data_IF_881893575204
#
_entry.id   IF_881893575204
#
_cell.length_a   1.000
_cell.length_b   1.000
_cell.length_c   1.000
_cell.angle_alpha   90.00
_cell.angle_beta   90.00
_cell.angle_gamma   90.00
#
_symmetry.space_group_name_H-M   'P 1'
#
loop_
_entity.id
_entity.type
_entity.pdbx_description
1 polymer ?
#
# COMPACT_ATOMS: atom_id res chain seq x y z
N UNK A 1 -19.44 0.44 -23.03
CA UNK A 1 -19.62 -0.61 -22.20
C UNK A 1 -18.39 -0.34 -21.20
N UNK A 2 -19.10 -0.13 -19.89
CA UNK A 2 -18.36 0.50 -18.45
C UNK A 2 -17.71 -1.28 -18.72
N UNK A 3 -16.04 -1.73 -18.50
CA UNK A 3 -15.52 -2.67 -18.11
C UNK A 3 -16.27 -3.17 -16.96
N UNK A 4 -16.69 -4.38 -16.82
CA UNK A 4 -17.09 -4.87 -15.37
C UNK A 4 -16.13 -5.40 -14.24
N UNK A 5 -16.18 -4.53 -13.25
CA UNK A 5 -15.27 -4.92 -12.06
C UNK A 5 -14.88 -6.21 -12.41
N UNK A 6 -13.27 -6.52 -12.18
CA UNK A 6 -12.57 -7.98 -12.06
C UNK A 6 -13.11 -8.50 -13.50
N UNK A 7 -13.27 -8.19 -14.64
CA UNK A 7 -13.45 -8.34 -15.67
C UNK A 7 -11.94 -9.46 -15.93
N UNK A 8 -11.18 -9.45 -15.38
CA UNK A 8 -9.22 -9.98 -15.59
C UNK A 8 -9.76 -11.92 -15.53
N UNK A 9 -8.98 -12.42 -15.86
CA UNK A 9 -9.13 -13.76 -15.98
C UNK A 9 -8.57 -14.23 -15.00
N UNK A 10 -8.47 -14.92 -13.98
CA UNK A 10 -7.20 -15.26 -12.77
C UNK A 10 -8.24 -15.70 -11.52
N UNK A 11 -7.47 -16.03 -10.52
CA UNK A 11 -8.06 -16.15 -8.93
C UNK A 11 -7.60 -14.81 -7.91
N UNK A 12 -8.30 -14.89 -7.14
CA UNK A 12 -7.81 -13.69 -5.97
C UNK A 12 -6.74 -13.95 -5.31
N UNK A 13 -5.61 -13.32 -4.92
CA UNK A 13 -4.56 -13.63 -3.90
C UNK A 13 -4.51 -12.53 -3.04
N UNK A 14 -4.28 -13.20 -1.80
CA UNK A 14 -4.51 -12.25 -0.25
C UNK A 14 -3.37 -12.02 -0.49
N UNK A 15 -2.84 -10.59 0.08
CA UNK A 15 -1.55 -10.06 0.40
C UNK A 15 -2.00 -8.73 1.26
N UNK A 16 -0.45 -8.34 1.83
CA UNK A 16 -0.23 -6.93 2.68
C UNK A 16 0.66 -6.54 1.41
N UNK A 17 0.29 -4.91 1.68
CA UNK A 17 1.27 -4.08 1.32
C UNK A 17 1.77 -3.23 1.73
N UNK A 18 2.19 -3.32 2.88
CA UNK A 18 2.53 -2.42 3.87
C UNK A 18 2.89 -3.33 5.30
N UNK A 19 4.24 -3.36 5.64
CA UNK A 19 4.66 -4.32 6.32
C UNK A 19 6.34 -3.97 6.69
N UNK A 20 6.58 -3.75 7.97
CA UNK A 20 8.16 -3.57 8.72
C UNK A 20 8.89 -4.30 8.82
N UNK A 21 10.14 -4.90 8.62
CA UNK A 21 10.83 -5.71 9.28
C UNK A 21 11.78 -5.31 9.69
N UNK A 22 12.93 -5.71 10.79
CA UNK A 22 13.89 -5.41 11.38
C UNK A 22 15.16 -4.69 10.27
N UNK A 23 14.63 -4.55 9.07
CA UNK A 23 15.31 -3.52 8.44
C UNK A 23 15.42 -1.72 8.27
N UNK A 24 14.32 -1.71 8.96
CA UNK A 24 13.82 -0.68 10.06
C UNK A 24 13.84 -0.07 11.32
N UNK A 25 12.26 -0.28 11.56
CA UNK A 25 11.72 -0.12 13.23
C UNK A 25 10.84 -1.55 13.29
N UNK A 26 10.63 -2.86 12.21
CA UNK A 26 9.97 -3.61 12.44
C UNK A 26 10.25 -4.99 13.40
N UNK A 27 10.01 -5.43 14.34
CA UNK A 27 10.60 -6.60 15.46
C UNK A 27 10.99 -7.69 14.42
N UNK A 28 10.59 -8.12 13.29
CA UNK A 28 10.45 -9.52 13.18
C UNK A 28 12.04 -9.49 11.54
N UNK A 29 12.64 -10.21 11.69
CA UNK A 29 13.53 -10.75 10.61
C UNK A 29 12.85 -10.75 8.92
N UNK A 30 13.01 -10.05 7.51
CA UNK A 30 12.50 -10.32 6.75
C UNK A 30 12.15 -11.76 6.41
N UNK A 31 12.52 -12.76 6.73
CA UNK A 31 12.38 -14.08 7.05
C UNK A 31 11.37 -14.75 7.55
N UNK A 32 11.46 -13.95 9.16
CA UNK A 32 10.30 -14.39 10.01
C UNK A 32 9.07 -14.18 9.41
N UNK A 33 8.77 -12.79 9.34
CA UNK A 33 7.70 -11.57 8.65
C UNK A 33 6.93 -12.74 7.74
N UNK A 34 8.13 -12.93 6.44
CA UNK A 34 7.45 -13.69 5.20
C UNK A 34 6.79 -15.04 5.72
N UNK A 35 7.59 -15.80 6.43
CA UNK A 35 6.71 -17.02 7.53
C UNK A 35 5.92 -16.70 8.17
N UNK A 36 5.36 -15.63 8.43
CA UNK A 36 4.05 -15.18 9.35
C UNK A 36 3.18 -15.22 8.89
N UNK A 37 3.85 -14.26 7.52
CA UNK A 37 2.19 -14.08 6.49
C UNK A 37 1.90 -14.87 5.63
N UNK A 38 2.56 -15.77 5.20
CA UNK A 38 2.83 -17.43 4.69
C UNK A 38 1.52 -18.21 5.55
N UNK A 39 2.20 -18.14 6.67
CA UNK A 39 1.39 -19.28 7.94
C UNK A 39 0.03 -18.98 7.93
N UNK A 40 -0.53 -17.77 7.62
CA UNK A 40 -1.87 -17.05 8.18
C UNK A 40 -2.82 -16.98 6.53
N UNK A 41 -1.80 -17.87 5.55
CA UNK A 41 -2.55 -17.97 4.65
C UNK A 41 -2.66 -16.54 3.27
N UNK A 42 -2.00 -15.68 3.43
CA UNK A 42 -1.48 -14.45 2.33
C UNK A 42 -1.20 -15.53 1.30
N UNK A 43 -0.84 -14.87 0.24
CA UNK A 43 -0.11 -15.53 -1.02
C UNK A 43 0.73 -14.48 -1.74
N UNK A 44 0.77 -13.32 -1.15
CA UNK A 44 1.85 -12.35 -1.39
C UNK A 44 2.49 -10.92 -0.28
N UNK A 45 2.94 -10.63 -0.36
CA UNK A 45 3.50 -9.78 0.95
C UNK A 45 4.43 -8.72 0.00
N UNK A 46 4.06 -6.84 0.73
CA UNK A 46 5.37 -6.15 0.48
C UNK A 46 5.79 -6.02 1.61
N UNK A 47 7.20 -5.84 2.00
CA UNK A 47 7.93 -5.59 2.92
C UNK A 47 8.41 -3.85 2.96
N UNK A 48 8.03 -2.89 3.20
CA UNK A 48 8.43 -1.78 2.91
C UNK A 48 8.63 -0.89 3.74
N UNK A 49 10.04 -1.09 4.20
CA UNK A 49 10.50 -1.14 5.12
C UNK A 49 10.81 0.27 5.11
N UNK A 50 11.43 1.61 6.09
CA UNK A 50 11.26 2.87 5.92
C UNK A 50 12.39 3.47 4.90
N UNK A 51 12.63 4.21 3.84
CA UNK A 51 12.91 4.45 3.24
C UNK A 51 13.90 5.70 3.48
N UNK A 52 14.29 5.64 4.60
CA UNK A 52 15.51 6.93 5.03
C UNK A 52 16.69 6.17 5.61
N UNK A 53 17.71 6.98 5.42
CA UNK A 53 19.24 7.73 5.80
C UNK A 53 19.56 6.69 7.17
N UNK A 54 18.57 6.63 8.03
CA UNK A 54 18.91 6.47 9.26
C UNK A 54 19.15 4.55 9.42
N UNK A 55 18.24 4.09 8.32
CA UNK A 55 18.34 2.64 7.93
C UNK A 55 18.89 2.15 6.51
N UNK A 56 19.51 3.02 6.42
CA UNK A 56 20.52 2.78 4.88
C UNK A 56 19.37 2.69 3.44
N UNK A 57 18.45 3.29 3.60
CA UNK A 57 17.42 3.15 2.63
C UNK A 57 16.62 2.00 2.00
N UNK A 58 16.80 0.59 3.01
CA UNK A 58 16.36 -0.26 2.38
C UNK A 58 15.18 -0.74 1.64
N UNK A 59 15.37 -1.63 0.12
CA UNK A 59 14.68 -2.27 -0.30
C UNK A 59 15.08 -3.54 -0.31
N UNK A 60 13.88 -4.13 0.91
CA UNK A 60 14.27 -5.42 1.47
C UNK A 60 13.45 -6.66 0.14
N UNK A 61 14.74 -7.58 -0.36
CA UNK A 61 15.09 -8.68 -0.78
C UNK A 61 14.52 -9.98 -0.23
N UNK A 62 13.40 -10.36 -0.01
CA UNK A 62 13.09 -11.92 0.09
C UNK A 62 12.69 -12.96 -1.00
N UNK A 63 13.62 -12.91 -2.23
CA UNK A 63 13.26 -13.78 -3.31
C UNK A 63 13.25 -15.65 -2.98
N UNK A 64 13.65 -15.85 -1.38
CA UNK A 64 14.13 -17.04 -1.04
C UNK A 64 12.56 -17.75 -0.65
N UNK A 65 11.59 -16.74 -0.60
CA UNK A 65 10.12 -16.79 -0.26
C UNK A 65 9.36 -17.02 -1.60
N UNK A 66 9.81 -17.68 -2.78
CA UNK A 66 9.25 -17.21 -3.55
C UNK A 66 8.27 -18.70 -4.09
N UNK A 67 7.44 -19.08 -3.93
CA UNK A 67 7.17 -20.46 -4.85
C UNK A 67 5.42 -19.87 -5.32
N UNK A 68 4.74 -21.05 -5.86
CA UNK A 68 3.76 -20.76 -6.56
C UNK A 68 2.25 -20.14 -5.84
N UNK A 69 2.81 -20.72 -4.38
CA UNK A 69 1.66 -20.09 -3.52
C UNK A 69 1.45 -19.27 -2.54
N UNK A 70 3.31 -18.11 -2.53
CA UNK A 70 3.51 -17.04 -1.80
C UNK A 70 4.90 -16.58 -2.70
N UNK A 71 4.66 -14.96 -2.85
CA UNK A 71 5.29 -14.39 -3.37
C UNK A 71 5.82 -13.21 -2.82
N UNK A 72 6.74 -12.64 -2.63
CA UNK A 72 7.21 -10.80 -2.03
C UNK A 72 7.27 -10.15 -3.58
N UNK A 73 6.85 -8.73 -3.13
CA UNK A 73 7.29 -7.79 -4.12
C UNK A 73 7.58 -6.76 -3.60
N UNK A 74 8.77 -6.37 -4.01
CA UNK A 74 9.90 -4.91 -3.54
C UNK A 74 9.23 -3.99 -3.72
N UNK A 75 8.96 -3.33 -2.42
CA UNK A 75 8.40 -1.69 -2.03
C UNK A 75 9.23 -1.36 -1.24
N UNK A 76 9.23 -0.02 -0.69
CA UNK A 76 9.24 1.09 0.48
C UNK A 76 8.07 1.78 0.66
N UNK A 77 8.52 2.47 2.53
CA UNK A 77 7.42 3.47 2.54
C UNK A 77 8.56 4.73 2.80
N UNK A 78 8.45 5.67 1.69
CA UNK A 78 9.30 6.69 1.44
C UNK A 78 8.64 7.89 2.07
N UNK A 79 10.23 8.80 2.59
CA UNK A 79 9.41 9.59 3.43
C UNK A 79 10.45 10.80 2.74
N UNK A 80 9.95 12.33 2.27
CA UNK A 80 10.41 13.42 1.67
C UNK A 80 9.92 14.38 2.41
N UNK A 81 10.40 15.83 2.10
CA UNK A 81 9.68 17.10 2.53
C UNK A 81 8.53 17.23 4.00
N UNK A 82 8.01 18.21 3.79
CA UNK A 82 6.97 18.68 5.29
C UNK A 82 5.52 18.55 4.22
N UNK A 83 4.82 18.12 4.89
CA UNK A 83 3.21 18.25 4.80
C UNK A 83 3.37 19.71 5.19
N UNK A 84 1.58 20.05 5.26
CA UNK A 84 1.10 21.55 5.63
C UNK A 84 1.48 21.91 6.87
N UNK A 85 1.34 20.47 7.44
CA UNK A 85 1.34 20.57 8.95
C UNK A 85 2.84 20.57 9.82
N UNK A 86 4.07 20.51 8.56
CA UNK A 86 5.31 20.21 8.91
C UNK A 86 5.84 18.79 9.04
N UNK A 87 4.72 17.98 9.59
CA UNK A 87 5.67 16.53 9.45
C UNK A 87 5.83 16.12 8.13
N UNK A 88 7.07 14.89 8.26
CA UNK A 88 7.27 14.35 6.93
C UNK A 88 6.19 13.52 6.13
N UNK A 89 6.47 13.70 5.00
CA UNK A 89 5.28 12.89 4.19
C UNK A 89 6.21 11.12 4.65
N UNK A 90 4.68 10.47 4.03
CA UNK A 90 4.76 8.87 4.24
C UNK A 90 4.39 8.68 3.01
N UNK A 91 5.01 7.74 1.89
CA UNK A 91 4.50 7.33 0.34
C UNK A 91 4.58 6.03 0.24
N UNK A 92 3.71 5.26 0.21
CA UNK A 92 3.93 3.68 -0.07
C UNK A 92 4.03 3.30 -1.56
N UNK A 93 5.40 2.63 -2.04
CA UNK A 93 5.47 2.43 -3.20
C UNK A 93 5.71 0.89 -3.18
N UNK A 94 5.10 0.53 -4.10
CA UNK A 94 4.81 -1.08 -4.25
C UNK A 94 5.51 -1.73 -6.05
N UNK A 95 6.56 -1.87 -6.36
CA UNK A 95 6.78 -2.55 -7.37
C UNK A 95 8.43 -1.73 -7.51
N UNK A 96 9.34 -0.97 -6.08
CA UNK A 96 9.94 -0.47 -6.76
C UNK A 96 11.23 -1.45 -7.66
N UNK A 97 12.18 -0.81 -8.15
CA UNK A 97 13.31 -1.07 -8.80
C UNK A 97 14.04 -1.65 -7.24
N UNK A 98 14.86 -2.80 -7.71
CA UNK A 98 16.59 -2.68 -6.04
C UNK A 98 17.44 -1.59 -5.95
N UNK A 99 17.67 -0.71 -7.20
CA UNK A 99 18.31 0.09 -7.11
C UNK A 99 17.88 1.61 -7.04
N UNK A 100 16.33 1.83 -6.50
CA UNK A 100 15.71 3.08 -6.72
C UNK A 100 16.51 4.06 -5.44
N UNK A 101 17.09 5.45 -5.97
CA UNK A 101 17.93 6.25 -5.62
C UNK A 101 17.30 6.72 -4.42
N UNK A 102 18.15 6.80 -3.13
CA UNK A 102 17.84 7.63 -2.11
C UNK A 102 17.12 8.57 -1.90
N UNK A 103 16.15 8.40 -1.00
CA UNK A 103 15.58 9.66 -1.16
C UNK A 103 16.49 10.98 -0.10
N UNK A 104 15.83 11.88 0.16
CA UNK A 104 16.36 13.36 0.82
C UNK A 104 16.21 13.46 2.38
N UNK A 105 15.98 11.91 2.75
CA UNK A 105 15.41 11.77 4.12
C UNK A 105 16.79 11.22 4.70
N UNK A 106 17.65 11.43 5.86
CA UNK A 106 18.21 11.23 6.59
C UNK A 106 17.50 10.52 7.72
N UNK A 107 16.94 11.14 8.02
CA UNK A 107 16.07 11.16 9.07
C UNK A 107 14.38 10.75 9.06
N UNK A 108 13.79 10.58 9.53
CA UNK A 108 11.96 11.15 10.23
C UNK A 108 12.22 12.35 10.41
N UNK A 109 13.08 13.58 9.62
CA UNK A 109 12.92 14.83 9.66
C UNK A 109 12.82 15.94 8.58
N UNK A 110 11.36 16.71 8.05
CA UNK A 110 11.58 17.20 6.59
C UNK A 110 12.74 17.91 6.67
N UNK A 111 13.55 18.52 5.04
CA UNK A 111 14.78 19.11 5.32
C UNK A 111 14.21 19.95 3.67
N UNK A 112 14.12 21.22 4.37
CA UNK A 112 13.91 22.47 3.80
C UNK A 112 14.51 22.71 2.37
N UNK A 113 13.96 22.76 1.12
CA UNK A 113 14.73 23.15 -0.02
C UNK A 113 15.18 22.06 -0.94
N UNK A 114 14.70 20.30 -0.35
CA UNK A 114 15.03 19.52 -0.96
C UNK A 114 13.56 18.87 -1.44
N UNK A 115 13.58 17.87 -2.07
CA UNK A 115 12.98 16.86 -2.58
C UNK A 115 11.41 16.97 -1.39
N UNK A 116 10.76 17.14 -2.49
CA UNK A 116 9.20 17.16 -1.76
C UNK A 116 8.33 15.42 -1.44
N UNK A 117 7.03 15.49 -0.87
CA UNK A 117 6.77 14.47 -1.04
C UNK A 117 5.89 14.09 -1.98
N UNK A 118 5.38 15.33 -2.61
CA UNK A 118 4.72 14.94 -4.26
C UNK A 118 6.02 14.30 -5.57
N UNK A 119 7.37 14.77 -5.45
CA UNK A 119 8.39 14.95 -6.21
C UNK A 119 8.90 13.42 -5.84
N UNK A 120 9.00 12.97 -4.71
CA UNK A 120 9.20 11.22 -4.74
C UNK A 120 8.07 10.48 -4.88
N UNK A 121 6.58 10.52 -4.59
CA UNK A 121 5.77 10.04 -5.55
C UNK A 121 5.63 10.38 -6.91
N UNK A 122 6.09 11.27 -7.21
CA UNK A 122 6.15 11.19 -8.90
C UNK A 122 7.31 10.26 -9.11
N UNK A 123 8.47 10.55 -8.48
CA UNK A 123 9.73 9.47 -9.02
C UNK A 123 9.52 7.92 -8.91
N UNK A 124 8.81 7.61 -7.51
CA UNK A 124 8.51 6.15 -7.46
C UNK A 124 7.67 6.10 -8.76
N UNK A 125 6.48 6.46 -9.29
CA UNK A 125 5.61 6.63 -10.01
C UNK A 125 6.51 6.58 -11.45
N UNK A 126 7.28 7.29 -11.85
CA UNK A 126 8.00 7.28 -13.04
C UNK A 126 8.94 5.65 -12.96
N UNK A 127 9.09 5.35 -11.55
CA UNK A 127 9.78 3.88 -11.58
C UNK A 127 8.67 2.91 -11.61
N UNK A 128 7.73 2.63 -12.09
CA UNK A 128 6.98 1.46 -12.35
C UNK A 128 6.32 1.15 -11.50
N UNK A 129 6.18 2.12 -9.95
CA UNK A 129 5.93 1.82 -8.94
C UNK A 129 4.30 1.62 -9.05
N UNK A 130 3.15 1.24 -7.81
CA UNK A 130 2.13 1.24 -7.30
C UNK A 130 2.18 1.98 -6.28
N UNK A 131 1.41 3.57 -6.86
CA UNK A 131 2.14 4.48 -5.40
C UNK A 131 0.98 5.31 -4.60
N UNK A 132 1.08 4.78 -3.25
CA UNK A 132 -0.14 4.96 -2.45
C UNK A 132 -0.20 5.58 -1.32
N UNK A 133 -1.07 7.12 -0.95
CA UNK A 133 -0.95 7.98 -0.03
C UNK A 133 -1.38 7.06 1.36
N UNK A 134 -0.31 6.98 2.12
CA UNK A 134 -0.56 6.32 3.51
C UNK A 134 -1.03 7.20 4.61
N UNK A 135 -1.96 5.91 5.42
CA UNK A 135 -2.63 6.36 6.75
C UNK A 135 -2.74 8.33 6.63
N UNK A 136 -3.91 8.84 5.68
CA UNK A 136 -3.43 10.11 5.35
C UNK A 136 -4.19 10.91 6.87
N UNK A 137 -4.93 10.38 7.89
CA UNK A 137 -5.82 10.49 8.95
C UNK A 137 -4.38 10.66 10.30
N UNK A 138 -3.72 9.35 10.42
CA UNK A 138 -2.35 9.81 11.13
C UNK A 138 -1.45 10.60 10.74
N UNK A 139 -1.34 10.56 9.80
CA UNK A 139 0.02 11.81 9.52
C UNK A 139 -0.73 12.74 9.47
N UNK A 140 -1.48 13.42 9.86
CA UNK A 140 -3.02 14.38 9.47
C UNK A 140 -2.57 15.28 8.55
N UNK A 141 -2.30 14.83 7.17
CA UNK A 141 -2.93 15.36 6.05
C UNK A 141 -4.28 16.36 5.68
N UNK A 142 -3.69 17.13 5.05
CA UNK A 142 -4.87 18.25 5.03
C UNK A 142 -5.04 17.53 3.49
N UNK A 143 -6.41 18.18 2.99
CA UNK A 143 -6.94 17.88 1.70
C UNK A 143 -5.99 18.25 0.29
N UNK A 144 -5.57 19.50 0.97
CA UNK A 144 -4.49 20.16 -0.38
C UNK A 144 -3.25 18.88 -0.18
N UNK A 145 -2.31 18.76 0.99
CA UNK A 145 -1.74 17.78 0.88
C UNK A 145 -2.16 16.37 -0.28
N UNK A 146 -3.05 16.38 0.36
CA UNK A 146 -3.71 14.59 -0.42
C UNK A 146 -3.56 14.63 -2.15
N UNK A 147 -4.27 16.45 -2.29
CA UNK A 147 -4.60 16.13 -3.50
C UNK A 147 -2.93 17.03 -4.60
N UNK A 148 -1.70 17.49 -3.91
CA UNK A 148 -0.32 17.51 -4.37
C UNK A 148 0.02 15.95 -4.90
N UNK A 149 -0.57 15.15 -4.33
CA UNK A 149 0.35 13.43 -4.72
C UNK A 149 -0.64 13.30 -6.24
N UNK A 150 -0.06 13.66 -7.34
CA UNK A 150 -0.82 13.59 -8.33
C UNK A 150 -1.14 12.23 -9.11
N UNK A 151 0.41 11.51 -8.88
CA UNK A 151 1.10 10.37 -8.97
C UNK A 151 0.26 9.30 -8.23
N UNK A 152 -0.79 9.46 -7.11
CA UNK A 152 -0.99 8.66 -6.31
C UNK A 152 -1.78 7.58 -7.25
N UNK A 153 -1.88 5.84 -7.46
CA UNK A 153 -2.82 5.44 -7.42
C UNK A 153 -4.18 4.74 -6.51
N UNK A 154 -3.93 4.91 -5.40
CA UNK A 154 -4.56 4.87 -4.23
C UNK A 154 -4.48 5.66 -3.09
N UNK A 155 -4.89 5.38 -2.13
CA UNK A 155 -5.20 6.13 -0.56
C UNK A 155 -5.58 4.96 0.00
N UNK A 156 -4.66 4.63 1.17
CA UNK A 156 -4.51 3.80 2.36
C UNK A 156 -5.87 4.28 2.83
N UNK A 157 -7.41 3.46 2.96
CA UNK A 157 -8.66 3.73 3.48
C UNK A 157 -8.92 3.18 5.01
N UNK A 158 -7.64 2.04 5.29
CA UNK A 158 -7.77 1.78 6.73
C UNK A 158 -6.11 1.16 6.68
N UNK A 159 -5.55 1.58 7.87
CA UNK A 159 -4.20 1.06 7.99
C UNK A 159 -4.51 0.50 9.70
N UNK A 160 -4.45 -0.78 9.87
CA UNK A 160 -4.44 -1.81 11.17
C UNK A 160 -3.51 -1.16 12.16
N UNK A 161 -2.32 -1.05 11.85
CA UNK A 161 -1.26 -0.74 12.91
C UNK A 161 -1.55 0.79 13.40
N UNK A 162 -2.19 1.69 12.63
CA UNK A 162 -2.74 3.20 13.37
C UNK A 162 -3.98 2.88 13.53
N UNK A 163 -4.51 1.68 13.19
CA UNK A 163 -6.28 1.40 14.35
C UNK A 163 -5.57 1.33 15.93
N UNK A 164 -4.46 0.11 16.22
CA UNK A 164 -4.39 -0.33 17.17
C UNK A 164 -3.47 0.46 18.11
N UNK A 165 -2.70 1.04 16.97
CA UNK A 165 -1.80 1.91 18.18
C UNK A 165 -2.08 3.42 18.38
N UNK A 166 -2.56 4.20 17.82
CA UNK A 166 -3.62 4.97 17.92
C UNK A 166 -5.11 5.85 18.06
N UNK A 167 -6.27 4.52 17.19
CA UNK A 167 -7.10 4.88 17.17
C UNK A 167 -7.26 5.81 15.63
N UNK A 168 -6.17 5.72 14.45
CA UNK A 168 -6.68 6.62 13.67
C UNK A 168 -6.48 6.02 12.46
N UNK A 169 -7.03 5.20 11.91
CA UNK A 169 -6.95 3.94 10.94
C UNK A 169 -7.35 4.69 9.37
N UNK A 170 -8.32 5.84 9.18
CA UNK A 170 -9.47 6.19 8.27
C UNK A 170 -8.35 6.96 7.34
N UNK A 171 -8.92 6.44 6.00
CA UNK A 171 -8.04 7.37 4.96
C UNK A 171 -9.49 7.51 4.04
N UNK A 172 -10.52 6.89 4.43
CA UNK A 172 -11.93 6.60 3.87
C UNK A 172 -12.55 8.41 3.27
N UNK A 173 -11.92 9.66 4.33
CA UNK A 173 -12.79 10.46 4.06
C UNK A 173 -11.85 11.26 3.55
N UNK A 174 -10.75 11.65 3.37
CA UNK A 174 -9.40 11.61 2.35
C UNK A 174 -10.06 11.20 0.86
N UNK A 175 -9.72 9.94 0.65
CA UNK A 175 -10.50 9.15 -0.33
C UNK A 175 -11.74 10.10 -1.25
N UNK A 176 -12.97 10.02 -0.47
CA UNK A 176 -14.41 10.42 -0.75
C UNK A 176 -14.17 11.52 -1.31
N UNK A 177 -13.40 12.61 -0.58
CA UNK A 177 -13.35 14.02 -1.57
C UNK A 177 -12.52 14.05 -2.65
N UNK A 178 -11.27 13.51 -2.30
CA UNK A 178 -10.45 13.04 -4.34
C UNK A 178 -11.13 12.64 -5.30
N UNK A 179 -11.79 11.06 -4.38
CA UNK A 179 -13.16 10.75 -5.63
C UNK A 179 -14.21 12.01 -6.27
N UNK A 180 -14.96 12.45 -5.00
CA UNK A 180 -15.72 13.42 -5.82
C UNK A 180 -15.26 14.73 -6.77
N UNK A 181 -13.75 15.02 -6.56
CA UNK A 181 -13.37 16.08 -7.11
C UNK A 181 -12.90 15.54 -8.63
N UNK A 182 -13.44 14.12 -8.93
CA UNK A 182 -13.12 13.58 -10.26
C UNK A 182 -11.98 12.79 -10.44
N UNK A 183 -11.38 12.56 -9.20
CA UNK A 183 -9.42 11.81 -8.88
C UNK A 183 -10.29 10.30 -9.22
N UNK A 184 -9.36 9.46 -10.22
CA UNK A 184 -9.47 7.92 -10.36
C UNK A 184 -7.90 7.38 -9.52
N UNK A 185 -8.83 7.35 -8.32
CA UNK A 185 -7.92 6.91 -7.22
C UNK A 185 -9.05 5.08 -6.82
N UNK A 186 -8.02 4.26 -6.56
CA UNK A 186 -8.13 3.10 -5.68
C UNK A 186 -8.12 3.11 -4.14
N UNK A 187 -8.87 2.04 -3.21
CA UNK A 187 -8.83 2.24 -2.09
C UNK A 187 -7.96 0.52 -1.79
N UNK A 188 -6.90 0.78 -0.63
CA UNK A 188 -6.27 -0.31 0.03
C UNK A 188 -6.61 -0.33 1.57
N UNK A 189 -6.48 -1.33 1.50
CA UNK A 189 -6.47 -1.59 3.59
C UNK A 189 -5.00 -2.65 3.82
N UNK A 190 -4.32 -2.11 4.48
CA UNK A 190 -3.10 -2.86 4.99
C UNK A 190 -3.14 -2.93 6.50
N UNK A 191 -2.09 -3.61 6.75
CA UNK A 191 -1.60 -3.65 8.13
C UNK A 191 -0.50 -2.25 8.79
N UNK A 192 0.46 -2.33 8.28
CA UNK A 192 1.69 -1.12 8.45
C UNK A 192 2.16 -2.03 9.85
N UNK A 193 2.40 -3.03 9.86
CA UNK A 193 2.17 -4.02 11.09
C UNK A 193 3.96 -3.94 11.27
N UNK A 194 4.44 -3.99 12.63
CA UNK A 194 5.14 -3.53 12.98
C UNK A 194 6.22 -5.13 13.76
N UNK A 195 4.78 -5.93 14.58
CA UNK A 195 5.11 -6.90 15.35
C UNK A 195 5.69 -7.14 16.94
N UNK A 196 5.64 -5.48 17.18
CA UNK A 196 5.66 -4.42 18.32
C UNK A 196 4.20 -4.90 19.46
N UNK A 197 3.37 -4.80 18.65
CA UNK A 197 2.12 -5.14 18.88
C UNK A 197 1.05 -5.67 18.24
N UNK A 198 -0.08 -5.88 18.51
CA UNK A 198 -0.91 -6.93 17.70
C UNK A 198 -1.87 -6.00 16.39
N UNK A 199 -0.51 -5.21 15.50
CA UNK A 199 -1.12 -4.62 14.50
C UNK A 199 -1.06 -5.57 13.01
N UNK A 200 -0.90 -6.98 13.06
CA UNK A 200 -0.87 -7.35 12.00
C UNK A 200 -2.34 -8.11 11.73
N UNK A 201 -2.41 -8.37 10.46
CA UNK A 201 -3.35 -9.27 9.93
C UNK A 201 -5.11 -8.40 9.87
N UNK A 202 -5.30 -7.26 9.66
CA UNK A 202 -6.31 -6.95 10.15
C UNK A 202 -6.79 -5.79 9.20
N UNK A 203 -5.74 -5.74 7.88
CA UNK A 203 -5.93 -5.64 6.73
C UNK A 203 -5.41 -5.87 5.41
N UNK A 204 -5.88 -6.09 4.39
CA UNK A 204 -5.69 -6.67 3.29
C UNK A 204 -5.90 -5.96 1.70
N UNK A 205 -5.21 -6.71 0.86
CA UNK A 205 -6.32 -6.46 -0.63
C UNK A 205 -6.02 -7.84 -1.15
N UNK A 206 -7.33 -8.19 -2.10
CA UNK A 206 -7.58 -9.48 -2.90
C UNK A 206 -7.21 -8.93 -4.01
N UNK A 207 -5.84 -9.36 -4.81
CA UNK A 207 -5.79 -9.05 -5.78
C UNK A 207 -6.21 -9.81 -7.22
N UNK A 208 -6.95 -9.64 -7.99
CA UNK A 208 -7.58 -11.10 -9.21
C UNK A 208 -6.27 -10.79 -10.35
N UNK A 209 -5.30 -11.89 -10.39
CA UNK A 209 -4.03 -11.78 -10.96
C UNK A 209 -4.11 -13.21 -11.48
N UNK A 210 -3.72 -13.54 -12.76
CA UNK A 210 -3.29 -14.97 -12.94
C UNK A 210 -2.78 -15.85 -12.94
N UNK A 211 -1.17 -14.98 -12.10
CA UNK A 211 -0.18 -15.96 -11.50
C UNK A 211 0.02 -15.01 -10.43
N UNK A 212 0.69 -16.33 -8.67
CA UNK A 212 1.26 -14.95 -8.03
C UNK A 212 2.55 -15.14 -8.05
N UNK A 213 2.41 -14.10 -8.92
CA UNK A 213 4.45 -13.37 -9.29
C UNK A 213 4.34 -11.63 -9.04
N UNK A 214 5.19 -11.45 -9.02
CA UNK A 214 5.21 -9.62 -8.78
C UNK A 214 4.76 -8.91 -9.63
N UNK A 215 5.00 -9.08 -10.92
CA UNK A 215 4.52 -8.24 -12.51
C UNK A 215 2.76 -7.94 -12.46
N UNK A 216 2.86 -9.67 -12.29
CA UNK A 216 0.99 -9.85 -12.66
C UNK A 216 0.21 -9.05 -11.29
N UNK A 217 0.75 -9.07 -10.24
CA UNK A 217 0.00 -8.31 -8.93
C UNK A 217 0.08 -7.09 -9.04
N UNK A 218 1.28 -6.79 -9.81
CA UNK A 218 1.32 -5.24 -9.77
C UNK A 218 0.86 -4.62 -10.97
N UNK A 219 0.54 -5.43 -12.02
CA UNK A 219 0.11 -4.94 -13.09
C UNK A 219 -1.64 -4.53 -12.64
N UNK A 220 -1.87 -5.72 -12.23
CA UNK A 220 -3.70 -6.06 -11.31
C UNK A 220 -3.82 -4.52 -10.71
N UNK A 221 -2.69 -4.67 -9.74
CA UNK A 221 -3.24 -3.45 -9.04
C UNK A 221 -3.37 -2.44 -9.12
N UNK A 222 -2.09 -1.38 -10.33
CA UNK A 222 -2.60 -0.31 -11.08
C UNK A 222 -3.69 -0.78 -12.09
N UNK A 223 -4.43 -1.40 -12.59
CA UNK A 223 -5.11 -1.94 -13.29
C UNK A 223 -6.52 -1.67 -12.45
N UNK A 224 -6.64 -1.63 -11.21
CA UNK A 224 -7.77 -1.66 -9.86
C UNK A 224 -8.46 -3.10 -10.04
N UNK A 225 -7.66 -3.91 -10.35
CA UNK A 225 -8.26 -5.55 -10.23
C UNK A 225 -8.11 -5.68 -8.85
N UNK A 226 -8.42 -5.32 -8.07
CA UNK A 226 -8.68 -6.04 -6.52
C UNK A 226 -9.78 -5.36 -5.46
N UNK A 227 -10.00 -5.88 -4.48
CA UNK A 227 -10.60 -5.32 -3.51
C UNK A 227 -9.90 -5.38 -1.99
N UNK A 228 -10.28 -4.02 -1.15
CA UNK A 228 -10.02 -4.26 0.27
C UNK A 228 -10.68 -5.01 1.07
N UNK A 229 -10.21 -5.39 2.37
CA UNK A 229 -10.54 -6.43 3.10
C UNK A 229 -10.22 -6.00 4.54
N UNK A 230 -11.19 -6.54 6.00
CA UNK A 230 -10.92 -6.33 7.04
C UNK A 230 -11.52 -8.41 7.84
N UNK A 231 -11.93 -8.67 6.71
CA UNK A 231 -12.85 -9.76 7.34
C UNK A 231 -13.32 -10.65 6.05
N UNK A 232 -13.95 -10.20 5.25
CA UNK A 232 -14.65 -10.85 4.28
C UNK A 232 -13.55 -11.29 2.90
N UNK A 233 -13.60 -12.24 2.92
CA UNK A 233 -13.22 -12.88 1.49
C UNK A 233 -14.04 -13.46 0.38
N UNK A 234 -14.03 -12.97 -1.06
CA UNK A 234 -14.37 -13.40 -1.87
C UNK A 234 -13.41 -14.69 -2.80
N UNK A 235 -14.18 -15.61 -2.62
CA UNK A 235 -13.19 -16.91 -3.17
C UNK A 235 -13.87 -16.50 -5.00
N UNK A 236 -14.99 -16.36 -5.63
CA UNK A 236 -15.44 -16.20 -6.78
C UNK A 236 -16.13 -15.16 -7.08
N UNK A 237 -17.05 -14.38 -8.08
CA UNK A 237 -16.62 -12.84 -8.20
C UNK A 237 -18.35 -13.84 -9.35
N UNK A 238 -19.24 -13.52 -9.22
CA UNK A 238 -20.64 -14.22 -10.10
C UNK A 238 -21.11 -13.12 -9.77
N UNK A 239 -21.02 -11.83 -11.58
CA UNK A 239 -21.81 -11.20 -11.68
C UNK A 239 -23.36 -10.56 -11.19
N UNK A 240 -23.67 -10.21 -10.41
CA UNK A 240 -24.88 -9.69 -9.40
C UNK A 240 -25.47 -8.63 -9.92
N UNK A 241 -26.64 -9.11 -10.65
CA UNK A 241 -27.27 -8.09 -11.19
C UNK A 241 -27.63 -7.45 -10.49
N UNK A 242 -27.71 -5.95 -10.18
CA UNK A 242 -28.77 -5.10 -9.44
C UNK A 242 -30.25 -5.63 -9.56
N UNK A 243 -31.33 -5.94 -8.96
CA UNK A 243 -32.45 -6.14 -8.46
C UNK A 243 -32.50 -4.70 -8.78
N UNK A 244 -33.50 -4.17 -9.75
CA UNK A 244 -34.22 -3.24 -9.63
C UNK A 244 -35.20 -3.16 -8.86
N UNK A 245 -35.28 -2.69 -7.88
CA UNK A 245 -36.65 -1.92 -7.02
C UNK A 245 -37.11 -1.62 -7.98
N UNK A 246 -38.39 -2.08 -7.95
CA UNK A 246 -39.31 -1.14 -9.10
C UNK A 246 -39.91 -0.29 -8.44
N UNK A 247 -40.14 0.65 -8.93
CA UNK A 247 -40.44 2.10 -7.89
C UNK A 247 -42.06 1.71 -7.58
N UNK A 248 -42.71 1.98 -6.45
CA UNK A 248 -43.74 2.10 -6.11
C UNK A 248 -44.16 3.25 -6.31
#
# INVERSE_FOLDING_TARGET
MKPLMFSKTGKFWKGNLHTHSNRSDGLLSPDDLCQRYKDAGYNFLVISDHFVGLYNYPITKTSKFTDPEFTTILGAELHSGASENGEIWHILAVGLPENFAPSNSPRFVPIDDQESGPEIAERCFDAGAFVVIAHPQWSGLTLADARSIKSAHAVEAYNHGCAVSTDRPDGFHTLDLLLAEGRKLNLVATDDAHFTEPDFFGGWVMVKAQQNKPDSILESLKEGSFYSSQGPESVSYTHLRAHETSSY
#
